data_IF_911725402618
#
_entry.id   IF_911725402618
#
_cell.length_a   1.000
_cell.length_b   1.000
_cell.length_c   1.000
_cell.angle_alpha   90.00
_cell.angle_beta   90.00
_cell.angle_gamma   90.00
#
_symmetry.space_group_name_H-M   'P 1'
#
loop_
_entity.id
_entity.type
_entity.pdbx_description
1 polymer ?
#
# COMPACT_ATOMS: atom_id res chain seq x y z
N UNK A 1 -50.36 4.07 13.72
CA UNK A 1 -48.92 3.12 13.20
C UNK A 1 -48.86 3.73 11.84
N UNK A 2 -47.66 4.86 11.61
CA UNK A 2 -47.32 5.28 10.18
C UNK A 2 -45.35 5.65 10.28
N UNK A 3 -44.86 3.91 10.26
CA UNK A 3 -43.61 4.00 10.21
C UNK A 3 -43.43 3.35 8.67
N UNK A 4 -44.35 2.58 7.96
CA UNK A 4 -44.02 2.16 6.84
C UNK A 4 -43.97 2.58 5.54
N UNK A 5 -44.26 3.72 5.38
CA UNK A 5 -44.58 4.45 4.29
C UNK A 5 -42.81 5.59 4.24
N UNK A 6 -42.33 6.40 4.96
CA UNK A 6 -41.25 6.79 4.55
C UNK A 6 -40.10 5.57 4.14
N UNK A 7 -40.12 4.13 4.85
CA UNK A 7 -39.26 3.34 3.86
C UNK A 7 -39.44 3.08 2.70
N UNK A 8 -40.39 2.36 2.54
CA UNK A 8 -40.75 2.15 0.98
C UNK A 8 -40.46 3.59 -0.27
N UNK A 9 -40.87 4.39 0.63
CA UNK A 9 -40.38 5.89 -0.67
C UNK A 9 -38.93 5.92 -0.62
N UNK A 10 -38.10 5.63 0.38
CA UNK A 10 -36.92 5.45 0.44
C UNK A 10 -36.39 4.62 -0.91
N UNK A 11 -36.89 3.56 -1.01
CA UNK A 11 -36.50 2.37 -1.62
C UNK A 11 -36.73 3.10 -3.09
N UNK A 12 -38.01 3.34 -3.66
CA UNK A 12 -38.51 3.54 -4.79
C UNK A 12 -37.72 4.64 -5.55
N UNK A 13 -36.99 5.41 -4.70
CA UNK A 13 -36.34 6.97 -5.01
C UNK A 13 -35.01 6.05 -5.30
N UNK A 14 -34.53 5.31 -4.52
CA UNK A 14 -33.09 4.42 -4.87
C UNK A 14 -33.27 3.82 -6.51
N UNK A 15 -34.05 2.89 -6.57
CA UNK A 15 -34.46 2.13 -7.49
C UNK A 15 -34.33 3.32 -8.71
N UNK A 16 -35.02 4.01 -8.74
CA UNK A 16 -35.47 5.14 -10.22
C UNK A 16 -34.29 5.56 -10.35
N UNK A 17 -33.20 6.18 -9.09
CA UNK A 17 -31.77 6.51 -9.99
C UNK A 17 -31.06 5.37 -10.32
N UNK A 18 -30.99 4.09 -10.21
CA UNK A 18 -29.87 3.06 -10.56
C UNK A 18 -30.40 2.41 -11.33
N UNK A 19 -31.42 2.92 -12.67
CA UNK A 19 -32.09 2.23 -13.84
C UNK A 19 -31.53 2.63 -15.12
N UNK A 20 -31.02 3.71 -14.88
CA UNK A 20 -30.71 4.43 -16.43
C UNK A 20 -29.01 4.75 -16.36
N UNK A 21 -28.45 3.88 -17.00
CA UNK A 21 -27.05 4.02 -16.60
C UNK A 21 -26.31 2.65 -18.02
N UNK A 22 -27.25 2.75 -19.39
CA UNK A 22 -26.85 1.99 -20.22
C UNK A 22 -26.23 2.88 -21.08
N UNK A 23 -24.84 3.28 -21.50
CA UNK A 23 -23.70 3.63 -22.00
C UNK A 23 -24.38 4.34 -23.16
N UNK A 24 -23.75 5.52 -23.29
CA UNK A 24 -22.94 6.20 -24.68
C UNK A 24 -21.32 6.23 -24.92
N UNK A 25 -20.65 6.59 -26.11
CA UNK A 25 -19.40 6.62 -26.22
C UNK A 25 -19.10 7.88 -26.28
N UNK A 26 -17.10 8.61 -25.58
CA UNK A 26 -16.67 9.07 -26.50
C UNK A 26 -16.28 10.48 -25.79
N UNK A 27 -15.19 11.32 -25.53
CA UNK A 27 -14.65 12.68 -25.37
C UNK A 27 -15.34 13.67 -24.81
N UNK A 28 -14.61 13.51 -23.52
CA UNK A 28 -13.59 14.86 -23.19
C UNK A 28 -13.51 15.09 -21.76
N UNK A 29 -12.27 15.20 -20.99
CA UNK A 29 -12.04 15.35 -19.78
C UNK A 29 -12.22 16.02 -18.96
N UNK A 30 -12.06 15.78 -17.46
CA UNK A 30 -10.71 16.15 -16.66
C UNK A 30 -9.74 15.21 -16.14
N UNK A 31 -8.89 15.24 -16.41
CA UNK A 31 -7.60 14.12 -16.13
C UNK A 31 -7.37 14.13 -14.76
N UNK A 32 -7.96 13.02 -14.11
CA UNK A 32 -7.54 12.35 -12.76
C UNK A 32 -6.32 11.41 -12.89
N UNK A 33 -5.35 12.14 -13.02
CA UNK A 33 -4.12 11.73 -13.17
C UNK A 33 -3.50 10.21 -12.15
N UNK A 34 -4.58 9.51 -12.66
CA UNK A 34 -3.62 8.06 -12.31
C UNK A 34 -2.85 7.87 -13.16
N UNK A 35 -1.08 8.35 -12.78
CA UNK A 35 -0.45 7.78 -13.57
C UNK A 35 -0.08 6.79 -13.94
N UNK A 36 -0.68 5.44 -14.60
CA UNK A 36 -0.54 4.47 -15.28
C UNK A 36 0.83 4.35 -15.60
N UNK A 37 1.98 4.35 -14.76
CA UNK A 37 3.20 3.93 -14.98
C UNK A 37 3.09 2.64 -16.26
N UNK A 38 3.62 3.06 -17.04
CA UNK A 38 3.70 2.01 -18.52
C UNK A 38 4.22 0.66 -18.44
N UNK A 39 3.25 -0.43 -18.09
CA UNK A 39 3.50 -1.71 -17.64
C UNK A 39 4.65 -2.33 -18.09
N UNK A 40 5.55 -1.40 -18.78
CA UNK A 40 6.66 -2.21 -20.26
C UNK A 40 7.87 -2.08 -19.39
N UNK A 41 8.41 -1.08 -18.60
CA UNK A 41 9.57 -1.29 -18.03
C UNK A 41 10.34 -1.63 -16.94
N UNK A 42 9.55 -2.65 -16.24
CA UNK A 42 10.15 -3.40 -15.17
C UNK A 42 10.88 -4.65 -16.08
N UNK A 43 11.57 -5.33 -15.43
CA UNK A 43 12.22 -6.63 -15.56
C UNK A 43 10.67 -7.95 -15.43
N UNK A 44 10.62 -9.08 -16.17
CA UNK A 44 10.06 -9.67 -15.95
C UNK A 44 9.48 -9.64 -14.55
N UNK A 45 10.58 -9.95 -13.78
CA UNK A 45 10.66 -10.80 -12.41
C UNK A 45 9.67 -9.48 -11.46
N UNK A 46 10.09 -8.06 -11.74
CA UNK A 46 9.78 -7.47 -11.01
C UNK A 46 7.88 -7.18 -11.13
N UNK A 47 7.17 -7.40 -12.56
CA UNK A 47 6.47 -7.61 -13.03
C UNK A 47 5.58 -8.09 -12.17
N UNK A 48 6.10 -9.42 -12.03
CA UNK A 48 5.14 -10.30 -11.45
C UNK A 48 5.22 -10.44 -10.02
N UNK A 49 6.52 -9.77 -9.13
CA UNK A 49 6.29 -9.34 -7.88
C UNK A 49 5.14 -8.30 -7.36
N UNK A 50 5.32 -7.52 -8.32
CA UNK A 50 4.20 -6.31 -8.69
C UNK A 50 2.65 -6.74 -8.64
N UNK A 51 2.54 -8.13 -9.69
CA UNK A 51 1.42 -8.13 -9.53
C UNK A 51 0.77 -9.09 -8.34
N UNK A 52 1.48 -9.94 -7.74
CA UNK A 52 1.56 -10.99 -6.97
C UNK A 52 1.17 -10.13 -5.58
N UNK A 53 2.01 -9.10 -5.07
CA UNK A 53 1.62 -8.25 -4.04
C UNK A 53 0.45 -7.43 -4.47
N UNK A 54 -0.01 -6.57 -5.09
CA UNK A 54 -0.86 -5.69 -5.39
C UNK A 54 -1.99 -6.33 -5.24
N UNK A 55 -2.26 -7.84 -6.17
CA UNK A 55 -3.59 -8.67 -6.02
C UNK A 55 -3.95 -9.32 -4.58
N UNK A 56 -2.43 -10.12 -3.47
CA UNK A 56 -3.11 -9.83 -2.33
C UNK A 56 -3.57 -8.62 -1.89
N UNK A 57 -2.86 -7.58 -1.89
CA UNK A 57 -3.53 -6.50 -0.69
C UNK A 57 -4.41 -5.59 -1.59
N UNK A 58 -5.03 -6.17 -2.87
CA UNK A 58 -6.48 -5.66 -3.10
C UNK A 58 -7.82 -5.79 -2.07
N UNK A 59 -7.97 -6.87 -1.25
CA UNK A 59 -8.61 -6.92 -0.33
C UNK A 59 -8.02 -6.27 0.71
N UNK A 60 -6.76 -6.18 1.09
CA UNK A 60 -6.45 -5.03 2.36
C UNK A 60 -6.43 -3.86 2.19
N UNK A 61 -6.87 -3.20 3.53
CA UNK A 61 -6.78 -1.76 3.57
C UNK A 61 -5.88 -2.01 5.29
N UNK A 62 -4.95 -0.82 5.31
CA UNK A 62 -3.90 -0.49 6.41
C UNK A 62 -4.62 0.30 7.08
N UNK A 63 -4.96 -0.55 8.26
CA UNK A 63 -6.31 0.25 9.25
C UNK A 63 -5.21 0.87 10.18
N UNK A 64 -5.09 2.66 10.32
CA UNK A 64 -4.73 2.90 11.32
C UNK A 64 -5.91 3.69 11.84
N UNK A 65 -6.19 5.17 11.78
CA UNK A 65 -7.45 5.88 11.58
C UNK A 65 -8.29 6.14 10.62
N UNK A 66 -7.20 5.55 9.18
CA UNK A 66 -8.11 5.87 7.92
C UNK A 66 -7.70 4.84 7.49
N UNK A 67 -8.75 3.94 6.24
CA UNK A 67 -9.02 3.08 5.54
C UNK A 67 -7.60 3.39 4.48
N UNK A 68 -5.83 2.93 4.36
CA UNK A 68 -5.68 3.44 3.19
C UNK A 68 -5.15 2.39 2.15
N UNK A 69 -5.09 1.89 1.06
CA UNK A 69 -4.63 0.57 -0.06
C UNK A 69 -3.16 1.13 0.16
N UNK A 70 -2.89 -0.25 -0.83
CA UNK A 70 -1.02 -0.40 -0.74
C UNK A 70 -1.04 -0.07 -2.15
N UNK A 71 -0.22 0.44 -2.27
CA UNK A 71 1.27 1.17 -3.77
C UNK A 71 2.31 0.13 -4.12
N UNK A 72 2.24 -0.11 -5.13
CA UNK A 72 3.83 -0.77 -5.38
C UNK A 72 4.42 0.19 -5.33
N UNK A 73 5.64 -0.39 -4.99
CA UNK A 73 7.42 0.62 -5.18
C UNK A 73 8.08 -0.31 -5.60
N UNK A 74 8.85 0.23 -6.44
CA UNK A 74 10.41 -0.05 -7.02
C UNK A 74 11.58 0.83 -7.21
N UNK A 75 12.64 0.61 -6.51
CA UNK A 75 14.06 1.32 -6.43
C UNK A 75 15.20 0.55 -7.64
N UNK A 76 15.45 0.85 -8.69
CA UNK A 76 16.26 0.06 -9.17
C UNK A 76 17.63 0.07 -8.30
N UNK A 77 18.53 -0.68 -8.05
CA UNK A 77 19.94 -0.63 -7.55
C UNK A 77 20.34 -2.06 -7.58
N UNK A 78 20.85 -2.13 -8.79
CA UNK A 78 21.77 -3.30 -8.64
C UNK A 78 22.67 -3.77 -7.99
N UNK A 79 23.74 -3.01 -7.06
CA UNK A 79 24.74 -2.36 -6.21
C UNK A 79 24.22 -2.62 -4.90
N UNK A 80 22.56 -3.06 -4.72
CA UNK A 80 22.39 -3.25 -3.53
C UNK A 80 22.04 -4.97 -3.24
N UNK A 81 22.82 -4.91 -1.52
CA UNK A 81 22.66 -6.57 -1.22
C UNK A 81 22.33 -6.76 0.17
N UNK A 82 21.55 -5.53 0.73
CA UNK A 82 20.74 -5.38 2.00
C UNK A 82 20.52 -4.19 2.38
N UNK A 83 19.35 -4.16 2.60
CA UNK A 83 18.31 -3.40 3.45
C UNK A 83 18.93 -2.09 3.94
N UNK A 84 19.12 -1.11 4.01
CA UNK A 84 19.30 -0.28 5.20
C UNK A 84 18.80 -0.47 6.46
N UNK A 85 19.48 0.12 7.84
CA UNK A 85 19.11 -0.60 8.91
C UNK A 85 18.38 1.14 9.60
N UNK A 86 18.79 2.18 8.45
CA UNK A 86 18.60 3.53 8.83
C UNK A 86 17.43 4.40 8.12
N UNK A 87 16.47 5.04 8.59
CA UNK A 87 15.16 5.78 7.93
C UNK A 87 15.89 6.86 6.89
N UNK A 88 16.70 7.45 7.02
CA UNK A 88 17.90 8.53 6.71
C UNK A 88 18.72 8.06 5.70
N UNK A 89 19.18 6.63 5.35
CA UNK A 89 20.10 5.86 4.46
C UNK A 89 18.47 5.81 3.58
N UNK A 90 17.51 5.28 4.01
CA UNK A 90 16.50 4.83 3.46
C UNK A 90 15.81 5.90 2.41
N UNK A 91 15.56 6.94 3.01
CA UNK A 91 14.74 7.98 2.68
C UNK A 91 16.04 8.48 1.14
N UNK A 92 17.28 8.71 2.12
CA UNK A 92 18.24 9.18 0.73
C UNK A 92 18.06 8.57 -0.47
N UNK A 93 17.59 7.08 -0.61
CA UNK A 93 17.73 5.81 -1.95
C UNK A 93 16.69 6.66 -2.43
N UNK A 94 15.55 6.65 -1.68
CA UNK A 94 14.26 6.99 -2.67
C UNK A 94 14.30 8.31 -3.46
N UNK A 95 15.18 9.26 -2.64
CA UNK A 95 15.59 10.71 -3.24
C UNK A 95 16.21 10.70 -4.17
N UNK A 96 17.23 9.98 -4.06
CA UNK A 96 17.93 9.45 -5.47
C UNK A 96 17.51 8.61 -6.48
N UNK A 97 16.54 8.33 -6.30
CA UNK A 97 15.48 7.39 -7.46
C UNK A 97 14.64 8.27 -8.61
N UNK A 98 14.25 9.53 -7.92
CA UNK A 98 13.58 10.18 -8.10
C UNK A 98 12.34 10.66 -9.49
N UNK A 99 11.82 9.04 -9.61
CA UNK A 99 10.87 8.67 -10.19
C UNK A 99 9.76 8.25 -9.16
N UNK A 100 8.74 9.18 -8.94
CA UNK A 100 7.55 8.83 -9.01
C UNK A 100 7.22 7.96 -7.58
N UNK A 101 8.32 8.30 -6.24
CA UNK A 101 7.53 8.11 -5.38
C UNK A 101 6.65 9.25 -4.68
N UNK A 102 5.07 9.22 -4.39
CA UNK A 102 4.76 10.28 -3.77
C UNK A 102 4.83 10.23 -2.44
N UNK A 103 6.41 10.31 -1.91
CA UNK A 103 6.68 10.75 -0.81
C UNK A 103 6.44 12.36 -0.90
N UNK A 104 5.91 13.21 -0.27
CA UNK A 104 5.42 14.56 0.09
C UNK A 104 6.72 14.95 0.18
N UNK A 105 7.44 16.35 -0.67
CA UNK A 105 9.12 16.78 0.67
C UNK A 105 8.45 17.15 1.82
N UNK A 106 7.59 17.22 2.53
CA UNK A 106 7.57 17.42 3.64
C UNK A 106 7.85 16.22 4.53
N UNK A 107 7.24 14.50 4.25
CA UNK A 107 7.34 13.51 4.67
C UNK A 107 9.15 13.47 4.78
N UNK A 108 9.91 13.78 3.90
CA UNK A 108 11.41 13.42 3.38
C UNK A 108 12.09 15.13 4.22
N UNK A 109 11.65 15.66 5.11
CA UNK A 109 12.12 16.44 5.92
C UNK A 109 11.50 16.67 7.69
N UNK A 110 10.50 16.28 7.75
CA UNK A 110 10.27 15.55 9.11
C UNK A 110 10.82 14.25 9.56
N UNK A 111 11.66 14.80 10.98
CA UNK A 111 12.72 13.82 11.36
C UNK A 111 11.24 12.93 12.77
N UNK A 112 10.62 13.86 12.83
CA UNK A 112 9.34 13.31 14.33
C UNK A 112 8.91 11.83 14.59
N UNK A 113 8.94 11.24 13.63
CA UNK A 113 8.29 9.68 13.47
C UNK A 113 8.91 8.83 12.84
N UNK A 114 10.51 8.74 12.33
CA UNK A 114 11.13 7.37 11.72
C UNK A 114 11.45 6.76 13.04
N UNK A 115 10.87 5.16 12.25
CA UNK A 115 11.23 3.95 12.58
C UNK A 115 11.51 3.05 11.74
N UNK A 116 12.47 2.41 11.95
CA UNK A 116 12.59 0.94 11.47
C UNK A 116 11.86 -0.30 12.26
N UNK A 117 11.21 -1.27 12.08
CA UNK A 117 10.03 -2.51 12.27
C UNK A 117 10.86 -3.29 11.24
N UNK A 118 10.88 -4.25 12.43
CA UNK A 118 10.90 -5.71 11.78
C UNK A 118 9.95 -6.70 11.15
N UNK A 119 9.97 -7.54 9.96
CA UNK A 119 9.13 -7.99 9.56
C UNK A 119 7.91 -8.73 10.44
N UNK A 120 8.33 -9.60 11.67
CA UNK A 120 7.36 -9.56 12.30
C UNK A 120 6.32 -8.74 13.06
N UNK A 121 8.14 -7.44 13.65
CA UNK A 121 7.09 -6.40 14.55
C UNK A 121 5.40 -5.81 13.90
N UNK A 122 5.82 -5.61 12.03
CA UNK A 122 4.71 -5.27 11.60
C UNK A 122 3.61 -5.94 11.26
N UNK A 123 3.72 -7.15 11.18
CA UNK A 123 2.35 -8.45 11.24
C UNK A 123 1.86 -8.76 12.53
N UNK A 124 2.59 -9.21 13.33
CA UNK A 124 2.33 -9.46 14.81
C UNK A 124 0.90 -8.76 15.09
N UNK A 125 0.53 -7.29 15.10
CA UNK A 125 -0.67 -6.49 15.47
C UNK A 125 -1.88 -7.01 14.58
N UNK A 126 -1.19 -7.61 12.92
CA UNK A 126 -2.67 -8.36 12.34
C UNK A 126 -2.64 -9.47 12.41
N UNK A 127 -1.98 -10.76 12.72
CA UNK A 127 -1.75 -11.52 12.48
C UNK A 127 -1.61 -12.73 13.47
N UNK A 128 -0.98 -12.15 14.69
CA UNK A 128 -0.98 -12.40 16.20
C UNK A 128 -2.27 -13.18 16.56
N UNK A 129 -2.16 -14.69 17.13
CA UNK A 129 -3.44 -14.52 17.74
C UNK A 129 -4.34 -14.06 18.59
N UNK A 130 -3.44 -13.09 19.46
CA UNK A 130 -3.92 -12.12 20.78
C UNK A 130 -4.63 -10.75 19.74
N UNK A 131 -4.34 -10.66 18.16
CA UNK A 131 -4.53 -9.76 17.47
C UNK A 131 -6.02 -9.49 17.39
N UNK A 132 -6.67 -8.39 17.88
CA UNK A 132 -8.36 -8.09 17.65
C UNK A 132 -8.45 -8.12 15.65
N UNK A 133 -9.58 -9.26 15.36
CA UNK A 133 -9.70 -8.93 13.92
C UNK A 133 -11.19 -8.11 13.57
N UNK A 134 -11.58 -6.75 14.19
CA UNK A 134 -12.74 -6.22 14.02
C UNK A 134 -12.81 -6.57 11.99
N UNK A 135 -12.55 -6.39 11.68
CA UNK A 135 -12.58 -6.06 9.91
C UNK A 135 -12.80 -7.09 9.23
N UNK A 136 -11.95 -8.52 9.77
CA UNK A 136 -12.08 -9.64 9.33
C UNK A 136 -10.92 -10.07 7.96
N UNK A 137 -10.02 -9.26 8.21
CA UNK A 137 -8.60 -9.22 7.50
C UNK A 137 -7.31 -10.11 7.94
N UNK A 138 -7.83 -10.47 9.09
CA UNK A 138 -6.36 -11.50 9.52
C UNK A 138 -6.16 -12.52 9.16
N UNK A 139 -6.61 -13.06 7.97
CA UNK A 139 -6.25 -14.48 6.92
C UNK A 139 -5.73 -13.92 5.76
N UNK A 140 -5.87 -12.74 5.65
CA UNK A 140 -5.43 -12.06 4.24
C UNK A 140 -3.91 -11.30 4.52
N UNK A 141 -3.98 -10.80 6.07
CA UNK A 141 -2.45 -10.28 6.65
C UNK A 141 -1.57 -11.24 6.75
N UNK A 142 -2.11 -12.32 7.05
CA UNK A 142 -1.61 -14.22 7.13
C UNK A 142 -1.02 -14.69 5.57
N UNK A 143 -1.99 -14.49 4.45
CA UNK A 143 -1.38 -14.47 3.30
C UNK A 143 -0.74 -13.61 2.87
N UNK A 144 -0.90 -11.98 2.98
CA UNK A 144 0.48 -11.14 2.81
C UNK A 144 1.84 -11.75 3.39
N UNK A 145 1.35 -11.75 4.41
CA UNK A 145 2.82 -12.12 5.10
C UNK A 145 3.94 -13.32 4.55
N UNK A 146 2.81 -14.56 4.02
CA UNK A 146 3.66 -15.56 3.55
C UNK A 146 4.07 -15.42 2.14
N UNK A 147 3.49 -14.80 1.11
CA UNK A 147 4.21 -14.42 0.18
C UNK A 147 5.13 -13.23 0.39
N UNK A 148 5.24 -12.62 0.90
CA UNK A 148 6.72 -11.21 1.05
C UNK A 148 7.22 -12.10 1.40
N UNK A 149 6.92 -12.87 2.70
CA UNK A 149 8.46 -13.88 2.96
C UNK A 149 9.33 -14.97 1.54
N UNK A 150 8.06 -15.15 0.83
CA UNK A 150 8.37 -16.20 -0.29
C UNK A 150 9.24 -15.72 -1.33
N UNK A 151 8.42 -14.52 -1.83
CA UNK A 151 8.99 -13.53 -2.33
C UNK A 151 10.47 -13.30 -2.68
N UNK A 152 10.82 -12.54 -1.11
CA UNK A 152 12.02 -11.47 -0.69
C UNK A 152 12.87 -13.19 -0.39
N UNK A 153 12.26 -14.06 -0.51
CA UNK A 153 13.33 -15.33 0.17
C UNK A 153 14.22 -15.25 1.61
N UNK A 154 12.77 -15.10 2.70
CA UNK A 154 13.15 -14.43 4.28
C UNK A 154 13.38 -13.68 4.65
N UNK A 155 12.65 -13.20 5.63
CA UNK A 155 12.04 -12.28 6.60
C UNK A 155 13.19 -11.32 6.57
N UNK A 156 14.35 -12.36 6.82
CA UNK A 156 15.76 -11.20 6.71
C UNK A 156 16.13 -9.92 6.18
N UNK A 157 15.44 -10.58 4.68
CA UNK A 157 15.58 -9.77 3.32
C UNK A 157 14.83 -8.65 3.44
N UNK A 158 13.81 -8.39 4.38
CA UNK A 158 12.28 -7.75 4.03
C UNK A 158 12.27 -6.69 5.35
N UNK A 159 12.39 -5.70 5.21
CA UNK A 159 11.87 -4.36 6.40
C UNK A 159 11.22 -3.54 6.26
N UNK A 160 10.68 -2.98 7.58
CA UNK A 160 9.39 -1.76 7.33
C UNK A 160 9.91 -0.49 7.83
N UNK A 161 9.74 0.44 6.88
CA UNK A 161 10.59 1.65 7.16
C UNK A 161 9.05 2.54 7.70
N UNK A 162 8.72 3.23 8.51
CA UNK A 162 8.11 4.14 9.05
C UNK A 162 8.81 5.94 8.45
N UNK A 163 8.43 6.61 7.72
CA UNK A 163 8.81 7.85 7.67
C UNK A 163 7.66 8.77 7.35
N UNK A 164 7.56 10.34 7.96
CA UNK A 164 6.98 10.61 7.89
C UNK A 164 6.85 11.92 9.09
N UNK A 165 5.88 12.46 9.03
CA UNK A 165 5.19 13.28 9.92
C UNK A 165 4.01 12.72 11.51
N UNK A 166 3.88 12.95 12.34
CA UNK A 166 2.95 12.32 13.45
C UNK A 166 1.81 11.98 12.24
N UNK A 167 0.99 13.26 11.80
CA UNK A 167 -0.19 13.21 11.25
C UNK A 167 -0.64 11.84 10.10
N UNK A 168 0.50 11.96 9.20
CA UNK A 168 0.63 11.73 8.34
C UNK A 168 1.84 10.64 8.24
N UNK A 169 2.52 9.46 8.10
CA UNK A 169 3.29 8.33 8.04
C UNK A 169 3.33 7.43 7.03
N UNK A 170 4.47 7.62 6.43
CA UNK A 170 4.53 6.39 5.10
C UNK A 170 5.32 5.22 5.73
N UNK A 171 4.45 4.06 5.05
CA UNK A 171 4.73 3.14 5.92
C UNK A 171 5.48 2.14 4.71
N UNK A 172 6.45 1.71 4.53
CA UNK A 172 6.73 1.31 3.41
C UNK A 172 7.72 -0.29 3.61
N UNK A 173 6.98 -1.57 3.42
CA UNK A 173 7.01 -2.47 3.48
C UNK A 173 8.30 -3.40 2.42
N UNK A 174 8.92 -3.41 2.39
CA UNK A 174 10.20 -3.65 1.47
C UNK A 174 11.49 -4.41 1.25
N UNK A 175 11.62 -5.20 0.57
CA UNK A 175 12.58 -6.77 0.51
C UNK A 175 13.39 -6.08 -0.93
N UNK A 176 14.91 -6.79 -0.79
CA UNK A 176 16.04 -6.87 -1.55
C UNK A 176 15.64 -8.02 -2.33
N UNK A 177 16.14 -7.67 -3.92
CA UNK A 177 16.19 -8.44 -5.14
C UNK A 177 17.54 -8.43 -5.50
N UNK A 178 18.74 -9.21 -4.84
CA UNK A 178 19.84 -9.32 -5.39
C UNK A 178 20.50 -8.82 -6.75
N UNK A 179 20.72 -8.16 -7.25
CA UNK A 179 21.41 -7.66 -8.77
C UNK A 179 19.96 -7.00 -9.43
N UNK A 180 18.97 -6.44 -8.98
CA UNK A 180 17.88 -6.00 -9.43
C UNK A 180 17.69 -4.56 -8.06
N UNK A 181 17.29 -4.31 -7.34
CA UNK A 181 17.39 -3.26 -6.67
C UNK A 181 16.06 -4.01 -5.66
N UNK A 182 15.55 -2.71 -4.80
CA UNK A 182 14.61 -2.64 -3.55
C UNK A 182 12.90 -2.57 -4.56
N UNK A 183 12.42 -3.93 -3.67
CA UNK A 183 10.75 -3.88 -4.24
C UNK A 183 9.69 -3.94 -2.80
N UNK A 184 8.73 -3.32 -3.05
CA UNK A 184 7.81 -3.44 -1.99
C UNK A 184 6.20 -3.10 -2.11
N UNK A 185 5.37 -2.89 -0.92
CA UNK A 185 4.22 -2.25 -0.92
C UNK A 185 5.05 -0.65 0.13
N UNK A 186 3.93 0.41 -0.42
CA UNK A 186 4.30 1.74 0.36
C UNK A 186 2.46 1.88 0.83
N UNK A 187 2.10 2.11 1.91
CA UNK A 187 0.81 3.12 2.36
C UNK A 187 0.98 3.82 3.53
N UNK A 188 0.20 3.99 3.94
CA UNK A 188 0.17 5.66 4.48
C UNK A 188 -0.88 4.94 6.16
N UNK A 189 0.22 5.79 7.18
CA UNK A 189 -0.66 5.22 8.64
C UNK A 189 -0.91 7.05 8.77
N UNK A 190 -2.83 7.50 9.14
CA UNK A 190 -2.85 8.45 9.35
C UNK A 190 -3.62 8.97 10.50
N UNK A 191 -2.87 9.44 11.75
CA UNK A 191 -3.36 9.73 13.11
C UNK A 191 -3.80 11.14 13.21
N UNK A 192 -5.04 11.10 13.53
CA UNK A 192 -6.06 12.51 13.95
C UNK A 192 -5.42 13.17 15.45
#
# INVERSE_FOLDING_TARGET
MDQRNEYLSFVENYEQRTKQYTKPKEEEEPTTLTVQQDVTTFPAEIQRIRETLLETTKPLLYISESEEPYEFIFIPKEDITELPNDCVRFKSLIKQNGNNLMITEEELSSPESNSVLSFQEFFDPFTADFAEDPYGQKDGYKELQKIVEATFHGKENVKVYKIGDYRRVGVYLVGVIKGIGIAGLKTYSIET
#
